data_IF_288601111392
#
_entry.id   IF_288601111392
#
_cell.length_a   1.000
_cell.length_b   1.000
_cell.length_c   1.000
_cell.angle_alpha   90.00
_cell.angle_beta   90.00
_cell.angle_gamma   90.00
#
_symmetry.space_group_name_H-M   'P 1'
#
loop_
_entity.id
_entity.type
_entity.pdbx_description
1 polymer ?
#
# COMPACT_ATOMS: atom_id res chain seq x y z
N UNK A 1 17.30 -8.65 -24.90
CA UNK A 1 17.37 -7.23 -24.27
C UNK A 1 16.11 -6.61 -23.17
N UNK A 2 15.74 -7.40 -22.33
CA UNK A 2 14.66 -6.90 -21.43
C UNK A 2 15.06 -5.51 -21.51
N UNK A 3 14.07 -4.75 -21.98
CA UNK A 3 14.33 -2.97 -21.48
C UNK A 3 13.33 -2.93 -20.70
N UNK A 4 14.17 -2.94 -19.64
CA UNK A 4 13.66 -2.51 -17.99
C UNK A 4 13.01 -1.65 -18.55
N UNK A 5 11.60 -1.08 -18.31
CA UNK A 5 10.72 0.00 -18.22
C UNK A 5 10.71 0.75 -16.79
N UNK A 6 11.68 2.13 -16.44
CA UNK A 6 11.87 2.23 -15.08
C UNK A 6 10.99 3.22 -15.23
N UNK A 7 9.49 2.43 -14.02
CA UNK A 7 8.42 3.65 -13.96
C UNK A 7 8.64 4.84 -13.71
N UNK A 8 7.72 5.89 -14.54
CA UNK A 8 8.02 7.24 -13.68
C UNK A 8 7.95 7.04 -12.52
N UNK A 9 8.76 8.53 -11.83
CA UNK A 9 8.81 8.88 -10.43
C UNK A 9 7.74 8.57 -9.77
N UNK A 10 6.93 9.41 -10.60
CA UNK A 10 5.42 9.58 -9.95
C UNK A 10 4.61 8.43 -9.37
N UNK A 11 4.72 7.61 -10.19
CA UNK A 11 4.14 6.16 -10.27
C UNK A 11 5.02 5.13 -8.79
N UNK A 12 5.79 5.86 -8.28
CA UNK A 12 6.28 5.50 -6.97
C UNK A 12 6.12 5.91 -5.82
N UNK A 13 5.90 5.23 -4.56
CA UNK A 13 6.49 6.12 -3.49
C UNK A 13 7.63 6.49 -3.29
N UNK A 14 7.94 7.80 -2.78
CA UNK A 14 8.84 8.52 -2.45
C UNK A 14 8.72 8.12 -0.73
N UNK A 15 10.13 7.89 -0.42
CA UNK A 15 10.53 7.82 1.05
C UNK A 15 9.27 8.66 2.49
N UNK A 16 9.44 9.66 1.98
CA UNK A 16 8.60 10.65 2.74
C UNK A 16 6.88 10.37 2.51
N UNK A 17 6.56 10.21 1.56
CA UNK A 17 5.11 9.07 0.93
C UNK A 17 5.07 8.12 2.02
N UNK A 18 6.10 7.29 2.06
CA UNK A 18 5.63 5.98 2.54
C UNK A 18 5.55 5.79 4.48
N UNK A 19 6.94 6.44 4.86
CA UNK A 19 6.97 6.87 5.57
C UNK A 19 5.77 7.94 6.72
N UNK A 20 5.01 8.81 6.02
CA UNK A 20 3.83 9.28 6.57
C UNK A 20 2.53 8.84 6.72
N UNK A 21 2.45 7.71 5.57
CA UNK A 21 1.89 6.45 6.15
C UNK A 21 1.94 5.65 7.03
N UNK A 22 2.92 5.31 7.93
CA UNK A 22 3.02 4.43 8.81
C UNK A 22 1.86 4.06 9.79
N UNK A 23 2.27 3.46 10.04
CA UNK A 23 -0.01 2.48 11.25
C UNK A 23 -1.00 3.24 10.88
N UNK A 24 -0.75 3.84 9.77
CA UNK A 24 -2.45 3.99 8.97
C UNK A 24 -3.05 2.91 8.52
N UNK A 25 -4.14 2.74 8.94
CA UNK A 25 -5.50 1.66 8.68
C UNK A 25 -5.80 1.76 7.41
N UNK A 26 -5.79 0.64 6.86
CA UNK A 26 -5.83 0.82 5.33
C UNK A 26 -7.83 -0.48 5.52
N UNK A 27 -8.03 -0.42 4.49
CA UNK A 27 -9.40 -0.71 3.63
C UNK A 27 -9.47 -1.08 2.76
N UNK A 28 -9.65 -2.05 1.76
CA UNK A 28 -9.89 -2.70 0.61
C UNK A 28 -10.93 -1.20 0.12
N UNK A 29 -10.70 -0.85 -1.13
CA UNK A 29 -11.80 0.26 -1.88
C UNK A 29 -13.30 -0.95 -2.50
N UNK A 30 -13.31 -1.87 -2.80
CA UNK A 30 -14.09 -2.92 -2.41
C UNK A 30 -14.97 -2.54 -1.60
N UNK A 31 -14.69 -2.82 -0.28
CA UNK A 31 -15.25 -3.11 1.11
C UNK A 31 -15.93 -1.75 1.35
N UNK A 32 -16.25 -0.58 1.00
CA UNK A 32 -16.69 0.61 1.26
C UNK A 32 -18.23 0.44 0.87
N UNK A 33 -18.33 -0.41 -0.31
CA UNK A 33 -19.41 -0.51 -0.62
C UNK A 33 -20.28 -1.48 -0.45
N UNK A 34 -19.34 -2.75 0.10
CA UNK A 34 -20.08 -4.36 0.64
C UNK A 34 -19.88 -4.06 2.37
N UNK A 35 -20.46 -4.87 2.92
CA UNK A 35 -20.04 -5.12 4.33
C UNK A 35 -18.48 -5.66 4.85
N UNK A 36 -17.69 -4.45 5.19
CA UNK A 36 -16.33 -4.79 5.58
C UNK A 36 -16.15 -6.08 6.44
N UNK A 37 -15.20 -7.06 6.02
CA UNK A 37 -14.96 -7.83 7.10
C UNK A 37 -13.47 -7.90 7.68
N UNK A 38 -13.39 -7.82 9.38
CA UNK A 38 -12.25 -7.75 10.11
C UNK A 38 -11.00 -8.12 8.96
N UNK A 39 -10.81 -9.20 8.45
CA UNK A 39 -9.96 -10.02 7.90
C UNK A 39 -9.24 -9.02 6.72
N UNK A 40 -9.89 -8.28 6.31
CA UNK A 40 -9.70 -7.06 5.36
C UNK A 40 -8.73 -6.03 5.54
N UNK A 41 -9.07 -5.93 6.95
CA UNK A 41 -8.21 -4.52 7.81
C UNK A 41 -6.74 -4.65 7.94
N UNK A 42 -6.16 -3.71 7.24
CA UNK A 42 -4.88 -3.67 7.17
C UNK A 42 -4.15 -2.76 8.31
N UNK A 43 -3.21 -2.84 8.18
CA UNK A 43 -2.28 -1.75 8.80
C UNK A 43 -1.04 -1.63 8.22
N UNK A 44 -0.70 -0.71 7.83
CA UNK A 44 0.79 -0.15 7.70
C UNK A 44 1.83 -0.56 8.87
N UNK A 45 2.65 -1.21 8.22
CA UNK A 45 3.28 -1.37 9.80
C UNK A 45 5.32 -1.24 8.88
N UNK A 46 5.31 -1.11 7.68
CA UNK A 46 7.08 -1.06 7.54
C UNK A 46 7.41 -0.09 5.95
N UNK A 47 8.24 -0.40 5.49
CA UNK A 47 8.52 0.36 4.05
C UNK A 47 9.47 -0.47 3.62
N UNK A 48 9.32 -1.08 2.20
CA UNK A 48 10.66 -1.93 2.03
C UNK A 48 11.07 -1.23 0.80
N UNK A 49 13.23 -0.72 0.40
CA UNK A 49 13.26 -0.20 -0.49
C UNK A 49 14.08 -1.26 -1.07
N UNK A 50 13.26 -1.23 -2.42
CA UNK A 50 14.25 -1.92 -3.41
C UNK A 50 15.33 -1.33 -3.94
N UNK A 51 16.07 -1.87 -5.05
CA UNK A 51 16.97 -0.97 -5.90
C UNK A 51 15.69 -0.22 -7.88
N UNK A 52 14.71 -0.52 -7.35
CA UNK A 52 14.07 -0.80 -8.46
C UNK A 52 12.33 0.46 -7.92
N UNK A 53 11.67 0.08 -6.87
CA UNK A 53 10.90 0.66 -6.32
C UNK A 53 10.90 0.50 -4.72
N UNK A 54 9.95 1.32 -3.96
CA UNK A 54 10.06 1.21 -2.68
C UNK A 54 7.98 1.16 -2.78
N UNK A 55 7.94 0.06 -1.67
CA UNK A 55 6.79 -0.75 -1.18
C UNK A 55 6.66 -0.56 -0.23
N UNK A 56 5.25 -0.47 0.29
CA UNK A 56 4.25 -0.79 2.15
C UNK A 56 4.41 -1.71 2.25
N UNK A 57 5.19 -2.17 3.35
CA UNK A 57 4.52 -3.46 4.45
C UNK A 57 2.89 -3.25 4.85
N UNK A 58 2.40 -4.22 4.76
CA UNK A 58 0.70 -3.87 4.98
C UNK A 58 0.55 -5.31 5.90
N UNK A 59 0.29 -5.05 7.28
CA UNK A 59 -0.04 -6.53 7.61
C UNK A 59 -1.95 -6.55 7.51
N UNK A 60 -2.12 -7.61 7.41
CA UNK A 60 -3.90 -7.87 7.58
C UNK A 60 -3.88 -9.20 8.69
N UNK A 61 -5.19 -9.55 8.94
CA UNK A 61 -5.19 -10.45 10.10
C UNK A 61 -4.75 -11.69 9.78
N UNK A 62 -4.49 -12.33 8.84
CA UNK A 62 -4.35 -13.37 7.88
C UNK A 62 -2.80 -13.28 7.70
N UNK A 63 -2.09 -12.25 7.22
CA UNK A 63 -0.95 -12.21 5.97
C UNK A 63 -0.36 -10.88 6.10
N UNK A 64 1.18 -10.80 5.37
CA UNK A 64 1.37 -9.72 5.16
C UNK A 64 2.05 -10.07 3.39
N UNK A 65 1.91 -8.41 2.98
CA UNK A 65 1.63 -8.19 1.61
C UNK A 65 2.03 -7.00 1.71
N UNK A 66 3.48 -7.04 0.48
CA UNK A 66 3.40 -5.98 -0.48
C UNK A 66 2.94 -5.22 -1.52
N UNK A 67 2.53 -3.88 -1.59
CA UNK A 67 2.16 -3.13 -2.49
C UNK A 67 2.94 -2.23 -2.85
N UNK A 68 2.82 -2.01 -4.11
CA UNK A 68 3.93 -1.29 -4.97
C UNK A 68 2.80 0.42 -4.90
N UNK A 69 3.12 1.58 -4.94
CA UNK A 69 1.96 2.74 -4.94
C UNK A 69 1.05 2.73 -5.94
N UNK A 70 0.97 1.88 -7.38
CA UNK A 70 -0.19 1.66 -8.22
C UNK A 70 -0.79 0.76 -7.22
N UNK A 71 -0.73 -0.40 -7.09
CA UNK A 71 -1.12 -1.26 -6.56
C UNK A 71 -2.22 -1.12 -5.32
N UNK A 72 -1.49 -0.16 -4.52
CA UNK A 72 -2.27 0.67 -3.42
C UNK A 72 -2.83 1.57 -3.48
N UNK A 73 -2.93 2.72 -4.51
CA UNK A 73 -4.07 3.61 -4.82
C UNK A 73 -4.84 3.07 -5.35
N UNK A 74 -4.76 1.68 -6.37
CA UNK A 74 -6.16 1.18 -6.97
C UNK A 74 -6.93 0.03 -6.03
N UNK A 75 -6.31 -0.14 -5.12
CA UNK A 75 -7.18 -1.36 -4.54
C UNK A 75 -7.55 -1.44 -2.63
N UNK A 76 -6.79 -0.16 -2.38
CA UNK A 76 -6.55 0.30 -1.11
C UNK A 76 -7.18 1.77 -0.63
N UNK A 77 -7.56 2.00 0.58
CA UNK A 77 -7.74 2.87 1.13
C UNK A 77 -7.14 3.51 2.73
N UNK A 78 -6.97 4.59 2.66
CA UNK A 78 -6.62 5.49 4.30
C UNK A 78 -7.97 5.77 5.23
N UNK A 79 -7.80 4.80 6.00
CA UNK A 79 -8.69 5.28 6.86
C UNK A 79 -8.70 5.68 7.56
N UNK A 80 -9.15 7.39 7.66
CA UNK A 80 -8.76 8.23 8.60
C UNK A 80 -10.35 8.57 9.73
N UNK A 81 -9.85 8.56 11.17
CA UNK A 81 -10.54 8.47 11.99
C UNK A 81 -11.27 10.03 11.96
N UNK A 82 -12.32 10.83 11.59
CA UNK A 82 -12.93 11.53 11.64
C UNK A 82 -13.23 12.46 12.88
#
# INVERSE_FOLDING_TARGET
MDIEIIKPLSERFTLEDAFSSMYSTVIPLESEYEALSLEEIGVILGVMDTESEIELVIRFADDVRLYTKEQFERELKVYEEQ
#
